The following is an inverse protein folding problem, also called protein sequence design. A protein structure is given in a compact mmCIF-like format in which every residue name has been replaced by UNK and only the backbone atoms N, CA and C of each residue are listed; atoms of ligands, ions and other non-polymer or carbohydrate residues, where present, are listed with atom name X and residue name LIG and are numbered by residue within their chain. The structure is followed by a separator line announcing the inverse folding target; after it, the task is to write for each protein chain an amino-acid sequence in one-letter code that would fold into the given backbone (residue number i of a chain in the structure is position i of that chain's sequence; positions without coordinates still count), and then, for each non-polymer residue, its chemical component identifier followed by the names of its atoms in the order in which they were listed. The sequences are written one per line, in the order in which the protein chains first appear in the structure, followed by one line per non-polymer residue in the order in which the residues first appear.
data_IF_973788513524
#
_entry.id   IF_973788513524
#
_cell.length_a   1.000
_cell.length_b   1.000
_cell.length_c   1.000
_cell.angle_alpha   90.00
_cell.angle_beta   90.00
_cell.angle_gamma   90.00
#
_symmetry.space_group_name_H-M   'P 1'
#
loop_
_entity.id
_entity.type
_entity.pdbx_description
1 polymer ?
#
# COMPACT_ATOMS: atom_id res chain seq x y z
N UNK A 1 10.43 1.89 -31.84
CA UNK A 1 10.86 1.01 -30.90
C UNK A 1 11.04 1.04 -29.57
N UNK A 2 9.75 0.97 -28.24
CA UNK A 2 10.45 0.81 -27.12
C UNK A 2 11.47 0.39 -26.25
N UNK A 3 12.31 0.58 -25.92
CA UNK A 3 13.72 0.08 -25.09
C UNK A 3 13.48 -1.24 -24.38
N UNK A 4 12.07 -1.21 -24.13
CA UNK A 4 11.64 -2.53 -23.12
C UNK A 4 11.48 -3.66 -24.90
N UNK A 5 10.90 -3.01 -25.54
CA UNK A 5 10.58 -4.26 -26.75
C UNK A 5 11.69 -4.66 -27.62
N UNK A 6 13.22 -4.31 -27.31
CA UNK A 6 14.19 -4.35 -28.01
C UNK A 6 15.45 -5.14 -27.37
N UNK A 7 14.73 -4.85 -25.45
CA UNK A 7 15.49 -6.12 -24.73
C UNK A 7 14.67 -7.34 -24.36
N UNK A 8 13.11 -7.43 -25.09
CA UNK A 8 12.45 -8.82 -24.91
C UNK A 8 12.93 -9.43 -25.97
N UNK A 9 13.49 -8.44 -27.29
CA UNK A 9 13.53 -9.38 -28.46
C UNK A 9 14.79 -10.23 -28.54
N UNK A 10 15.87 -9.40 -28.01
CA UNK A 10 17.35 -10.00 -27.50
C UNK A 10 17.24 -11.05 -26.93
N UNK A 11 16.14 -11.24 -25.64
CA UNK A 11 16.13 -12.15 -24.68
C UNK A 11 15.56 -13.26 -25.46
N UNK A 12 14.64 -13.07 -25.91
CA UNK A 12 13.97 -14.28 -26.85
C UNK A 12 14.88 -15.03 -28.02
N UNK A 13 15.10 -14.45 -28.22
CA UNK A 13 16.42 -14.81 -29.42
C UNK A 13 17.44 -15.51 -28.75
N UNK A 14 18.06 -15.26 -27.64
CA UNK A 14 18.97 -16.05 -26.69
C UNK A 14 18.38 -17.42 -26.36
N UNK A 15 16.94 -17.36 -25.40
CA UNK A 15 16.43 -18.59 -25.02
C UNK A 15 15.35 -19.17 -26.14
N UNK A 16 16.00 -18.98 -27.47
CA UNK A 16 15.00 -19.48 -28.03
C UNK A 16 14.96 -21.17 -28.34
N UNK A 17 13.78 -21.93 -28.60
CA UNK A 17 13.73 -23.10 -28.69
C UNK A 17 14.86 -23.92 -29.52
N UNK A 18 14.46 -22.84 -30.64
CA UNK A 18 15.18 -24.16 -31.77
C UNK A 18 17.03 -24.03 -31.42
N UNK A 19 17.60 -22.86 -31.21
CA UNK A 19 18.77 -22.88 -30.62
C UNK A 19 19.59 -23.19 -29.25
N UNK A 20 18.57 -24.16 -28.60
CA UNK A 20 18.23 -24.67 -27.16
C UNK A 20 17.69 -25.89 -27.08
N UNK A 21 17.55 -26.98 -28.30
CA UNK A 21 16.56 -27.74 -28.41
C UNK A 21 17.29 -28.93 -27.74
N UNK A 22 16.27 -29.76 -26.70
CA UNK A 22 16.69 -29.92 -25.18
C UNK A 22 16.88 -29.54 -24.00
N UNK A 23 16.99 -28.39 -23.75
CA UNK A 23 17.44 -27.44 -22.75
C UNK A 23 15.53 -27.15 -22.31
N UNK A 24 15.53 -28.10 -21.35
CA UNK A 24 14.27 -27.84 -20.39
C UNK A 24 13.89 -26.56 -20.04
N UNK A 25 15.38 -25.91 -18.93
CA UNK A 25 15.97 -24.74 -18.35
C UNK A 25 15.15 -23.39 -19.38
N UNK A 26 15.91 -24.05 -20.88
CA UNK A 26 15.44 -22.42 -21.80
C UNK A 26 14.40 -22.20 -21.93
N UNK A 27 13.59 -23.63 -22.25
CA UNK A 27 11.89 -23.51 -22.68
C UNK A 27 11.43 -22.94 -21.51
N UNK A 28 11.45 -23.14 -20.18
CA UNK A 28 10.61 -22.88 -19.52
C UNK A 28 10.93 -21.36 -19.21
N UNK A 29 12.14 -21.14 -19.13
CA UNK A 29 12.83 -19.82 -19.39
C UNK A 29 12.26 -18.72 -20.35
N UNK A 30 12.11 -19.46 -21.79
CA UNK A 30 11.24 -18.83 -22.51
C UNK A 30 9.63 -18.50 -22.42
N UNK A 31 9.35 -19.46 -21.94
CA UNK A 31 7.61 -19.14 -21.49
C UNK A 31 7.19 -18.44 -20.43
N UNK A 32 8.24 -18.27 -19.39
CA UNK A 32 8.44 -17.54 -18.53
C UNK A 32 8.25 -15.67 -19.21
N UNK A 33 9.40 -15.19 -20.42
CA UNK A 33 9.56 -14.37 -21.21
C UNK A 33 8.50 -13.74 -22.01
N UNK A 34 8.06 -14.87 -22.53
CA UNK A 34 6.52 -14.88 -23.13
C UNK A 34 5.43 -14.40 -22.27
N UNK A 35 4.70 -15.13 -21.47
CA UNK A 35 4.08 -14.46 -20.41
C UNK A 35 4.81 -12.98 -19.72
N UNK A 36 5.41 -12.65 -19.15
CA UNK A 36 5.50 -11.59 -19.15
C UNK A 36 5.48 -10.31 -20.13
N UNK A 37 6.34 -10.80 -21.00
CA UNK A 37 5.88 -9.84 -22.27
C UNK A 37 4.51 -9.68 -22.37
N UNK A 38 3.18 -10.81 -22.52
CA UNK A 38 2.00 -10.66 -22.79
C UNK A 38 1.46 -9.46 -21.59
N UNK A 39 1.46 -10.08 -20.22
CA UNK A 39 1.23 -9.25 -19.37
C UNK A 39 1.36 -7.88 -19.46
N UNK A 40 2.74 -7.24 -19.83
CA UNK A 40 2.95 -5.67 -20.00
C UNK A 40 2.89 -5.30 -21.52
N UNK A 41 2.36 -6.09 -22.61
CA UNK A 41 1.56 -5.68 -23.48
C UNK A 41 0.31 -4.71 -23.53
N UNK A 42 -0.55 -5.34 -22.77
CA UNK A 42 -1.74 -4.93 -22.32
C UNK A 42 -1.88 -3.96 -21.29
N UNK A 43 -2.52 -2.73 -21.25
CA UNK A 43 -2.57 -1.54 -20.57
C UNK A 43 -3.32 -2.05 -19.22
N UNK A 44 -4.62 -2.90 -19.25
CA UNK A 44 -5.50 -3.43 -18.52
C UNK A 44 -4.43 -4.35 -17.90
N UNK A 45 -3.78 -5.21 -18.37
CA UNK A 45 -3.57 -6.60 -17.61
C UNK A 45 -2.32 -6.14 -16.63
N UNK A 46 -1.24 -4.95 -16.97
CA UNK A 46 -0.12 -4.52 -16.58
C UNK A 46 -1.19 -3.73 -15.08
N UNK A 47 -1.63 -2.77 -15.33
CA UNK A 47 -2.73 -2.27 -14.11
C UNK A 47 -3.12 -3.19 -13.25
N UNK A 48 -3.82 -4.48 -13.70
CA UNK A 48 -4.46 -5.34 -12.83
C UNK A 48 -3.23 -6.15 -11.80
N UNK A 49 -1.99 -6.38 -12.60
CA UNK A 49 -0.86 -7.24 -12.28
C UNK A 49 -0.27 -6.32 -11.14
N UNK A 50 -0.03 -4.89 -11.38
CA UNK A 50 0.59 -3.84 -10.74
C UNK A 50 -0.46 -3.66 -9.18
N UNK A 51 -1.47 -3.67 -9.31
CA UNK A 51 -2.41 -3.55 -8.29
C UNK A 51 -2.81 -4.76 -7.62
N UNK A 52 -2.49 -6.01 -8.17
CA UNK A 52 -2.10 -7.28 -7.31
C UNK A 52 -0.79 -7.31 -6.59
N UNK A 53 -0.04 -6.40 -6.96
CA UNK A 53 1.69 -6.77 -5.95
C UNK A 53 1.37 -5.75 -5.14
N UNK A 54 0.81 -4.64 -5.51
CA UNK A 54 0.91 -4.00 -4.80
C UNK A 54 -0.46 -4.10 -3.63
N UNK A 55 -0.77 -4.84 -3.37
CA UNK A 55 -1.50 -5.25 -2.50
C UNK A 55 -1.10 -6.66 -1.67
N UNK A 56 -0.57 -7.41 -2.28
CA UNK A 56 0.14 -8.39 -1.66
C UNK A 56 1.13 -8.15 -0.47
N UNK A 57 1.62 -6.72 -0.95
CA UNK A 57 3.26 -5.85 -0.44
C UNK A 57 2.43 -5.37 0.86
N UNK A 58 0.96 -4.64 0.96
CA UNK A 58 0.49 -4.15 1.49
C UNK A 58 -0.20 -5.15 2.88
N UNK A 59 -0.50 -6.40 2.56
CA UNK A 59 -1.14 -7.45 3.19
C UNK A 59 0.41 -7.54 4.22
N UNK A 60 1.57 -8.08 3.38
CA UNK A 60 3.06 -8.11 4.33
C UNK A 60 3.23 -7.26 5.09
N UNK A 61 2.91 -6.06 4.85
CA UNK A 61 3.00 -4.69 5.87
C UNK A 61 2.38 -4.92 7.74
N UNK A 62 1.30 -5.54 7.04
CA UNK A 62 -0.25 -5.34 7.92
C UNK A 62 -0.14 -7.02 7.79
N UNK A 63 0.35 -7.31 9.19
CA UNK A 63 0.20 -9.27 9.64
C UNK A 63 -1.38 -9.36 10.00
N UNK A 64 -2.02 -8.09 11.02
CA UNK A 64 -2.85 -8.12 11.71
C UNK A 64 -3.86 -8.61 10.91
N UNK A 65 -3.87 -8.14 9.57
CA UNK A 65 -4.89 -8.35 8.63
C UNK A 65 -4.89 -9.57 7.85
N UNK A 66 -4.25 -10.59 8.35
CA UNK A 66 -4.51 -12.17 8.05
C UNK A 66 -5.86 -12.71 8.95
N UNK A 67 -7.04 -12.08 8.27
CA UNK A 67 -8.18 -12.94 8.58
C UNK A 67 -8.92 -13.53 10.15
N UNK A 68 -8.71 -13.40 11.17
CA UNK A 68 -8.96 -13.43 12.08
C UNK A 68 -10.55 -13.84 12.39
N UNK A 69 -11.23 -14.40 11.79
CA UNK A 69 -12.47 -15.59 12.02
C UNK A 69 -11.62 -16.48 13.04
N UNK A 70 -11.75 -16.22 14.29
CA UNK A 70 -11.25 -17.10 15.00
C UNK A 70 -11.57 -16.39 16.90
N UNK A 71 -12.53 -16.22 17.43
CA UNK A 71 -13.30 -16.41 18.75
C UNK A 71 -11.90 -15.94 19.42
N UNK A 72 -12.89 -15.36 20.66
CA UNK A 72 -12.28 -15.17 21.96
C UNK A 72 -11.33 -15.50 22.62
N UNK A 73 -10.71 -14.99 23.86
CA UNK A 73 -9.21 -15.70 24.53
C UNK A 73 -8.34 -14.90 23.53
N UNK A 74 -7.22 -14.11 24.18
CA UNK A 74 -7.17 -13.92 25.46
C UNK A 74 -6.63 -12.33 25.83
N UNK A 75 -7.72 -11.85 26.74
CA UNK A 75 -7.26 -10.52 27.67
C UNK A 75 -6.05 -10.99 28.19
N UNK A 76 -4.98 -10.69 28.54
CA UNK A 76 -3.46 -11.38 29.41
C UNK A 76 -2.42 -10.30 28.83
N UNK A 77 -1.91 -10.02 28.07
CA UNK A 77 -0.46 -9.83 27.81
C UNK A 77 -0.06 -8.27 27.38
N UNK A 78 -0.64 -7.36 26.95
CA UNK A 78 -0.50 -5.80 26.34
C UNK A 78 -1.14 -4.76 27.14
N UNK A 79 -1.96 -5.07 28.24
CA UNK A 79 -2.79 -4.34 28.45
C UNK A 79 -2.09 -3.68 30.43
N UNK A 80 -1.14 -4.26 30.83
CA UNK A 80 -0.04 -4.60 31.95
C UNK A 80 0.84 -3.74 31.21
N UNK A 81 1.39 -2.91 30.42
CA UNK A 81 2.18 -2.34 29.72
C UNK A 81 2.17 -1.16 30.26
N UNK A 82 0.93 -0.19 29.66
CA UNK A 82 0.38 0.64 29.56
C UNK A 82 0.08 1.58 31.15
N UNK A 83 -0.61 1.08 32.34
CA UNK A 83 -1.15 1.41 33.19
C UNK A 83 -0.43 1.93 34.31
N UNK A 84 0.90 2.37 33.97
CA UNK A 84 2.11 2.18 34.91
C UNK A 84 2.52 3.84 34.51
N UNK A 85 2.28 4.38 33.79
CA UNK A 85 2.99 6.10 33.94
C UNK A 85 1.84 6.75 34.13
N UNK A 86 1.11 6.47 34.42
CA UNK A 86 0.25 7.41 35.45
C UNK A 86 0.85 8.33 36.75
N UNK A 87 2.26 8.95 36.21
CA UNK A 87 2.51 9.94 37.55
C UNK A 87 3.36 10.93 37.12
N UNK A 88 2.29 11.77 37.28
CA UNK A 88 3.13 12.89 37.02
C UNK A 88 3.82 13.70 35.83
N UNK A 89 3.49 14.67 35.29
CA UNK A 89 3.94 16.05 34.64
C UNK A 89 3.42 16.59 32.93
N UNK A 90 2.69 17.38 33.19
CA UNK A 90 1.88 18.34 32.25
C UNK A 90 1.98 17.67 30.84
N UNK A 91 0.11 17.52 30.43
CA UNK A 91 0.06 16.76 29.34
C UNK A 91 -0.98 18.01 28.37
N UNK A 92 -0.56 18.14 27.20
CA UNK A 92 -1.38 18.55 25.76
C UNK A 92 -1.45 18.08 25.10
N UNK A 93 -1.24 16.74 24.79
CA UNK A 93 -0.30 16.33 23.69
C UNK A 93 -1.41 14.67 23.52
N UNK A 94 -2.41 14.73 22.73
CA UNK A 94 -2.24 13.49 21.67
C UNK A 94 -3.26 12.85 22.03
N UNK A 95 -4.80 12.87 21.83
CA UNK A 95 -5.94 12.29 22.04
C UNK A 95 -6.37 11.58 20.35
N UNK A 96 -5.64 10.01 20.41
CA UNK A 96 -6.30 9.27 19.45
C UNK A 96 -7.43 9.35 18.88
N UNK A 97 -8.05 9.35 18.00
CA UNK A 97 -9.53 10.06 17.51
C UNK A 97 -9.75 8.24 17.23
N UNK A 98 -11.03 7.50 17.60
CA UNK A 98 -12.08 6.49 17.53
C UNK A 98 -13.14 6.69 16.07
N UNK A 99 -12.61 5.71 15.31
CA UNK A 99 -14.33 5.99 14.34
C UNK A 99 -14.43 4.89 14.06
N UNK A 100 -16.05 4.80 13.69
CA UNK A 100 -16.86 4.05 13.67
C UNK A 100 -17.15 3.77 11.73
N UNK A 101 -16.36 2.03 11.82
CA UNK A 101 -16.89 1.49 10.06
C UNK A 101 -17.72 0.98 9.73
N UNK A 102 -18.57 1.87 8.66
CA UNK A 102 -19.75 1.07 8.48
C UNK A 102 -19.82 -0.11 7.65
N UNK A 103 -18.50 0.17 7.06
CA UNK A 103 -18.51 -1.17 6.41
C UNK A 103 -17.68 -2.69 7.63
N UNK A 104 -16.71 -2.39 8.06
CA UNK A 104 -16.69 -3.79 8.73
C UNK A 104 -17.73 -3.77 10.03
N UNK A 105 -18.15 -2.73 10.67
CA UNK A 105 -18.76 -2.54 11.71
C UNK A 105 -18.10 -2.80 13.20
N UNK A 106 -16.50 -2.00 12.96
CA UNK A 106 -15.51 -2.14 14.10
C UNK A 106 -15.24 -0.79 14.12
N UNK A 107 -14.64 -0.11 14.93
CA UNK A 107 -13.82 0.69 15.13
C UNK A 107 -12.53 0.62 14.80
N UNK A 108 -12.07 2.01 14.16
CA UNK A 108 -10.63 2.23 13.79
C UNK A 108 -10.07 3.44 14.49
N UNK A 109 -8.44 3.37 14.31
CA UNK A 109 -8.13 4.19 15.31
C UNK A 109 -7.30 5.30 14.29
N UNK A 110 -7.53 6.89 14.56
CA UNK A 110 -7.18 7.53 13.92
C UNK A 110 -5.83 8.17 14.52
N UNK A 111 -4.84 7.86 14.38
CA UNK A 111 -3.36 8.21 15.71
C UNK A 111 -3.43 9.68 14.57
N UNK A 112 -2.82 10.84 15.92
CA UNK A 112 -2.76 11.73 16.01
C UNK A 112 -1.31 11.98 15.05
N UNK A 113 -1.35 12.97 14.03
CA UNK A 113 0.07 12.88 13.09
C UNK A 113 0.45 14.44 13.73
N UNK A 114 2.25 14.47 13.88
CA UNK A 114 3.13 15.85 14.00
C UNK A 114 2.83 16.59 12.77
N UNK A 115 2.38 16.28 11.81
CA UNK A 115 1.59 17.11 10.30
C UNK A 115 1.01 18.56 10.51
N UNK A 116 1.43 19.67 9.95
CA UNK A 116 0.88 21.02 10.41
C UNK A 116 -0.36 20.83 9.29
N UNK A 117 -1.22 21.54 9.28
CA UNK A 117 -2.13 22.00 8.40
C UNK A 117 -2.26 22.53 7.43
N UNK A 118 -1.09 23.50 7.60
CA UNK A 118 -0.60 24.37 6.60
C UNK A 118 -0.04 24.01 5.27
N UNK A 119 0.76 22.74 5.91
CA UNK A 119 1.73 22.14 4.74
C UNK A 119 1.31 20.88 4.80
N UNK A 120 -0.26 20.17 4.82
CA UNK A 120 -0.50 19.03 4.78
C UNK A 120 -0.38 18.13 3.92
N UNK A 121 -0.56 18.62 2.47
CA UNK A 121 -1.15 18.05 0.89
C UNK A 121 -0.14 18.47 -0.13
N UNK A 122 0.63 17.17 -0.25
CA UNK A 122 1.32 17.64 -1.60
C UNK A 122 0.55 17.79 -2.87
N UNK A 123 0.72 18.60 -3.66
CA UNK A 123 0.03 19.08 -5.23
C UNK A 123 1.13 18.80 -6.26
N UNK A 124 0.82 17.67 -6.84
CA UNK A 124 2.27 17.43 -8.44
C UNK A 124 1.62 18.73 -9.16
N UNK A 125 1.00 19.33 -9.02
CA UNK A 125 0.61 20.14 -10.41
C UNK A 125 1.40 21.62 -9.95
N UNK A 126 1.30 22.16 -9.04
CA UNK A 126 2.14 22.71 -8.41
C UNK A 126 3.01 22.35 -7.25
N UNK A 127 3.55 21.45 -7.64
CA UNK A 127 5.07 20.82 -6.66
C UNK A 127 4.66 21.30 -5.15
N UNK A 128 4.01 21.75 -4.84
CA UNK A 128 4.47 22.22 -3.65
C UNK A 128 3.16 21.60 -2.08
N UNK A 129 3.81 22.25 -1.27
CA UNK A 129 2.25 21.87 -0.27
C UNK A 129 1.28 22.75 0.28
N UNK A 130 0.70 22.05 -0.18
CA UNK A 130 -1.28 22.98 0.60
C UNK A 130 -2.05 23.01 1.59
N UNK A 131 -2.29 23.75 2.40
CA UNK A 131 -3.34 23.70 3.38
C UNK A 131 -4.72 22.29 3.35
N UNK A 132 -4.50 21.67 4.07
CA UNK A 132 -5.59 20.82 4.47
C UNK A 132 -6.85 21.34 4.55
N UNK A 133 -8.48 21.18 4.58
CA UNK A 133 -9.35 21.97 5.31
C UNK A 133 -9.98 20.81 5.77
N UNK A 134 -11.05 21.25 6.49
CA UNK A 134 -11.46 20.15 8.00
C UNK A 134 -12.10 19.48 6.86
N UNK A 135 -12.34 18.36 6.94
CA UNK A 135 -13.20 16.89 5.99
C UNK A 135 -12.65 16.51 5.16
N UNK A 136 -11.01 17.21 5.05
CA UNK A 136 -10.16 16.67 4.08
C UNK A 136 -9.45 15.53 4.14
N UNK A 137 -10.09 14.10 3.11
CA UNK A 137 -9.57 13.44 3.20
C UNK A 137 -8.29 12.59 1.76
N UNK A 138 -6.77 12.12 2.32
CA UNK A 138 -6.11 12.34 1.00
C UNK A 138 -5.51 10.73 1.40
N UNK A 139 -4.87 10.38 0.49
CA UNK A 139 -3.40 9.35 0.32
C UNK A 139 -2.07 9.50 -0.47
N UNK A 140 -1.25 9.64 0.91
CA UNK A 140 -0.16 9.53 0.60
C UNK A 140 0.49 8.24 -0.30
N UNK A 141 1.32 8.42 -1.54
CA UNK A 141 2.07 7.16 -1.94
C UNK A 141 3.24 7.65 -2.27
N UNK A 142 4.66 7.29 -1.24
CA UNK A 142 5.85 7.36 -1.38
C UNK A 142 6.68 6.65 -2.57
N UNK A 143 7.20 6.89 -3.47
CA UNK A 143 8.33 6.01 -3.94
C UNK A 143 9.76 6.47 -3.75
N UNK A 144 10.60 5.76 -3.21
CA UNK A 144 11.97 5.55 -3.21
C UNK A 144 12.24 5.06 -4.43
N UNK A 145 13.33 5.75 -5.76
CA UNK A 145 14.51 5.22 -5.96
C UNK A 145 15.26 4.14 -5.48
N UNK A 146 15.44 3.47 -5.69
CA UNK A 146 16.19 2.16 -5.46
C UNK A 146 16.82 1.49 -6.78
N UNK A 147 18.19 0.79 -6.45
CA UNK A 147 19.16 0.41 -7.49
C UNK A 147 19.31 1.42 -8.22
N UNK A 148 20.22 2.40 -7.71
CA UNK A 148 20.85 3.80 -8.61
C UNK A 148 19.55 4.40 -9.52
N UNK A 149 18.42 4.20 -8.96
CA UNK A 149 17.22 5.09 -9.76
C UNK A 149 16.41 3.86 -11.07
N UNK A 150 17.12 3.26 -11.02
CA UNK A 150 16.21 2.16 -12.08
C UNK A 150 14.98 1.68 -11.70
N UNK A 151 15.18 1.57 -10.77
CA UNK A 151 13.39 1.18 -10.05
C UNK A 151 13.14 2.24 -8.98
N UNK A 152 11.61 1.83 -8.97
CA UNK A 152 10.84 2.76 -7.89
C UNK A 152 10.26 1.91 -6.72
N UNK A 153 10.92 1.68 -5.78
CA UNK A 153 10.32 1.21 -4.44
C UNK A 153 9.05 1.42 -4.13
N UNK A 154 7.91 1.31 -4.07
CA UNK A 154 6.75 2.17 -3.90
C UNK A 154 6.25 1.64 -2.44
N UNK A 155 6.20 2.46 -1.75
CA UNK A 155 6.10 2.25 -0.28
C UNK A 155 4.46 2.29 -0.13
N UNK A 156 3.79 1.59 1.21
CA UNK A 156 2.67 1.53 1.29
C UNK A 156 2.01 2.82 1.43
N UNK A 157 0.59 2.94 1.00
CA UNK A 157 -0.31 4.09 0.55
C UNK A 157 -0.44 3.87 2.38
N UNK A 158 -0.14 5.63 2.55
CA UNK A 158 -0.59 5.71 3.91
C UNK A 158 -1.90 7.21 3.82
N UNK A 159 -3.00 7.04 4.66
CA UNK A 159 -4.02 7.56 4.53
C UNK A 159 -4.38 9.21 5.62
N UNK A 160 -4.18 10.16 5.09
CA UNK A 160 -4.17 11.50 6.35
C UNK A 160 -6.04 11.54 6.09
N UNK A 161 -6.42 12.41 7.22
CA UNK A 161 -7.06 12.77 7.12
C UNK A 161 -7.14 14.25 8.15
N UNK A 162 -7.95 15.35 7.20
CA UNK A 162 -7.76 16.70 8.48
C UNK A 162 -9.65 16.46 8.97
N UNK A 163 -9.51 16.77 10.67
CA UNK A 163 -10.67 16.73 11.39
C UNK A 163 -10.31 17.67 12.64
N UNK A 164 -11.38 18.72 13.15
CA UNK A 164 -10.68 19.45 13.99
C UNK A 164 -9.79 20.18 13.93
N UNK A 165 -9.06 20.68 12.80
CA UNK A 165 -8.04 21.31 12.99
C UNK A 165 -6.82 20.82 13.20
N UNK A 166 -7.10 19.46 13.23
CA UNK A 166 -5.83 18.34 13.72
C UNK A 166 -5.68 17.14 12.30
N UNK A 167 -4.61 16.65 12.34
CA UNK A 167 -3.75 15.54 11.31
C UNK A 167 -3.95 14.43 11.72
N UNK A 168 -5.48 13.77 10.95
CA UNK A 168 -4.27 12.17 11.64
C UNK A 168 -3.90 10.93 10.38
N UNK A 169 -3.66 9.75 10.89
CA UNK A 169 -3.64 8.95 10.05
C UNK A 169 -4.44 8.26 9.96
N UNK A 170 -4.69 7.53 9.28
CA UNK A 170 -6.48 7.06 8.61
C UNK A 170 -5.86 6.00 7.92
N UNK A 171 -4.50 5.67 7.87
CA UNK A 171 -4.67 4.06 6.77
C UNK A 171 -5.15 2.90 7.52
N UNK A 172 -5.35 2.38 8.36
CA UNK A 172 -5.89 1.54 8.79
C UNK A 172 -7.25 1.36 8.42
N UNK A 173 -8.05 2.56 7.98
CA UNK A 173 -9.45 2.71 8.21
C UNK A 173 -9.36 2.59 6.80
N UNK A 174 -8.83 3.77 6.03
CA UNK A 174 -8.97 3.30 4.57
C UNK A 174 -8.33 2.18 4.09
N UNK A 175 -7.32 0.99 4.19
CA UNK A 175 -6.69 -0.44 4.06
C UNK A 175 -8.40 -0.98 4.42
N UNK A 176 -9.19 -1.02 5.06
CA UNK A 176 -10.38 -1.83 5.65
C UNK A 176 -11.42 -1.66 4.60
N UNK A 177 -11.43 0.02 4.05
CA UNK A 177 -12.87 0.23 3.43
C UNK A 177 -12.30 -0.01 1.90
N UNK A 178 -10.66 -0.80 1.31
CA UNK A 178 -10.12 -0.83 0.19
C UNK A 178 -10.44 -2.30 -0.14
N UNK A 179 -10.84 -3.20 1.31
CA UNK A 179 -10.60 -4.72 1.63
C UNK A 179 -11.80 -5.32 1.09
N UNK A 180 -13.09 -4.45 0.98
CA UNK A 180 -14.39 -4.28 1.03
C UNK A 180 -14.97 -4.20 -0.38
N UNK A 181 -14.72 -3.45 -0.79
CA UNK A 181 -14.79 -2.89 -2.12
C UNK A 181 -14.49 -4.22 -3.41
N UNK A 182 -13.36 -4.83 -3.19
CA UNK A 182 -12.93 -6.15 -3.95
C UNK A 182 -13.95 -7.31 -3.81
N UNK A 183 -14.55 -7.90 -2.44
CA UNK A 183 -15.09 -8.81 -2.32
C UNK A 183 -16.56 -8.80 -2.26
N UNK A 184 -17.56 -7.36 -2.92
CA UNK A 184 -18.39 -7.23 -3.35
C UNK A 184 -18.73 -6.07 -4.16
N UNK A 185 -18.07 -5.36 -5.10
CA UNK A 185 -17.66 -4.41 -6.03
C UNK A 185 -18.07 -5.19 -7.44
N UNK A 186 -18.17 -6.22 -7.73
CA UNK A 186 -18.39 -7.21 -8.73
C UNK A 186 -19.79 -7.45 -8.96
N UNK A 187 -20.96 -6.57 -8.91
CA UNK A 187 -22.15 -6.99 -9.52
C UNK A 187 -23.09 -5.47 -10.26
#
# INVERSE_FOLDING_TARGET
MTPALLNWFSQAMLLHPDKNMGNEKAAEAFKKLQNAYEVLLDSLNRKAYDDELRREELLKYFPRFRSTSQKNAERGFFASWFAHLEAEGDDPSGESRRIACKRCGNFHLWEPTKKSKSQARWCQDCKDFHQAKDGDEWVEQSSQPFAFGLLQKVDAPTAYVCADSKMYDATDWYICQMQYWRRFGER
#
